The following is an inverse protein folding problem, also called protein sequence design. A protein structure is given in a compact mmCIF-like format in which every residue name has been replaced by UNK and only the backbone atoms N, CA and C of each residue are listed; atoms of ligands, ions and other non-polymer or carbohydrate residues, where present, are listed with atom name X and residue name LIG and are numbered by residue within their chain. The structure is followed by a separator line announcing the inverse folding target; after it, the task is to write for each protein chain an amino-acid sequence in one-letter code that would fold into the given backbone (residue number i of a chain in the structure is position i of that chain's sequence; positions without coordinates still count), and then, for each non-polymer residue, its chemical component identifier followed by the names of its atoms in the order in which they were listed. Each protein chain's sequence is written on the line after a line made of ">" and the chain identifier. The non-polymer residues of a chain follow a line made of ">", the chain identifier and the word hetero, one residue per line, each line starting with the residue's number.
data_IF_002430483195
#
_entry.id   IF_002430483195
#
_cell.length_a   1.000
_cell.length_b   1.000
_cell.length_c   1.000
_cell.angle_alpha   90.00
_cell.angle_beta   90.00
_cell.angle_gamma   90.00
#
_symmetry.space_group_name_H-M   'P 1'
#
loop_
_entity.id
_entity.type
_entity.pdbx_description
1 polymer ?
#
# COMPACT_ATOMS: atom_id res chain seq x y z
N UNK A 1 19.15 2.23 -2.40
CA UNK A 1 18.61 2.87 -2.55
C UNK A 1 17.89 3.90 -2.21
N UNK A 2 17.36 4.54 -0.79
CA UNK A 2 17.35 5.74 -0.57
C UNK A 2 18.30 6.77 -0.17
N UNK A 3 19.70 6.10 -0.06
CA UNK A 3 21.02 6.83 0.06
C UNK A 3 20.82 7.51 -1.05
N UNK A 4 20.95 7.26 -2.55
CA UNK A 4 20.53 7.61 -3.63
C UNK A 4 20.11 8.82 -3.76
N UNK A 5 18.46 8.92 -3.23
CA UNK A 5 17.91 9.87 -4.13
C UNK A 5 17.77 11.29 -3.85
N UNK A 6 17.57 11.61 -5.11
CA UNK A 6 17.71 13.36 -5.29
C UNK A 6 16.35 14.35 -4.18
N UNK A 7 16.94 15.70 -4.14
CA UNK A 7 16.12 16.54 -3.64
C UNK A 7 14.77 16.07 -4.73
N UNK A 8 15.37 16.53 -5.93
CA UNK A 8 13.94 16.05 -6.99
C UNK A 8 13.34 15.11 -7.08
N UNK A 9 13.72 13.81 -6.20
CA UNK A 9 12.86 12.74 -6.51
C UNK A 9 12.05 12.74 -5.42
N UNK A 10 12.63 13.48 -4.27
CA UNK A 10 11.67 13.49 -2.98
C UNK A 10 10.56 14.85 -2.95
N UNK A 11 11.13 15.99 -3.70
CA UNK A 11 9.84 16.43 -4.77
C UNK A 11 8.86 15.87 -5.38
N UNK A 12 9.24 15.33 -6.39
CA UNK A 12 7.93 14.47 -6.92
C UNK A 12 7.50 13.47 -6.49
N UNK A 13 8.04 12.78 -5.60
CA UNK A 13 7.21 11.51 -4.25
C UNK A 13 6.26 12.26 -3.41
N UNK A 14 6.56 13.59 -3.41
CA UNK A 14 5.47 14.18 -2.39
C UNK A 14 4.69 14.52 -3.42
N UNK A 15 4.75 15.22 -4.64
CA UNK A 15 3.53 15.66 -5.22
C UNK A 15 3.21 14.01 -5.91
N UNK A 16 3.35 12.88 -6.51
CA UNK A 16 2.83 11.95 -6.33
C UNK A 16 1.84 11.31 -4.83
N UNK A 17 2.58 11.86 -3.33
CA UNK A 17 1.54 11.22 -2.67
C UNK A 17 0.57 12.43 -2.26
N UNK A 18 0.93 13.57 -2.88
CA UNK A 18 -0.42 14.22 -2.38
C UNK A 18 -1.59 13.83 -3.73
N UNK A 19 -1.41 13.69 -4.39
CA UNK A 19 -2.26 13.04 -5.71
C UNK A 19 -3.14 12.20 -5.86
N UNK A 20 -2.25 10.69 -5.17
CA UNK A 20 -2.96 9.89 -4.26
C UNK A 20 -3.72 9.97 -2.97
N UNK A 21 -3.48 10.47 -2.09
CA UNK A 21 -4.01 11.64 -1.16
C UNK A 21 -5.51 12.07 -1.93
N UNK A 22 -5.15 13.39 -2.78
CA UNK A 22 -6.42 13.54 -3.28
C UNK A 22 -7.51 12.60 -4.12
N UNK A 23 -6.87 12.21 -4.77
CA UNK A 23 -7.60 10.81 -5.62
C UNK A 23 -8.60 10.01 -4.39
N UNK A 24 -7.98 9.74 -3.58
CA UNK A 24 -8.55 8.72 -2.45
C UNK A 24 -9.54 9.64 -1.39
N UNK A 25 -9.81 10.64 -1.49
CA UNK A 25 -10.56 11.48 -0.75
C UNK A 25 -12.22 11.99 -1.41
N UNK A 26 -11.66 11.75 -2.62
CA UNK A 26 -13.04 11.73 -3.03
C UNK A 26 -14.31 10.58 -3.15
N UNK A 27 -13.46 9.63 -3.00
CA UNK A 27 -14.12 8.44 -2.07
C UNK A 27 -14.95 8.78 -0.96
N UNK A 28 -14.55 9.76 -0.19
CA UNK A 28 -15.05 9.95 0.88
C UNK A 28 -16.71 10.99 0.66
N UNK A 29 -16.91 11.25 -0.33
CA UNK A 29 -17.58 12.29 -0.93
C UNK A 29 -18.85 11.73 -1.07
N UNK A 30 -18.93 9.81 -1.28
CA UNK A 30 -19.74 9.31 -1.31
C UNK A 30 -19.70 8.04 -0.24
N UNK A 31 -18.88 7.93 0.58
CA UNK A 31 -18.76 6.72 1.61
C UNK A 31 -18.09 6.93 2.63
N UNK A 32 -18.87 6.82 4.02
CA UNK A 32 -18.13 7.51 5.41
C UNK A 32 -17.09 6.24 5.55
N UNK A 33 -17.24 5.03 5.19
CA UNK A 33 -16.35 3.90 5.33
C UNK A 33 -15.89 3.18 4.08
N UNK A 34 -14.45 3.01 3.76
CA UNK A 34 -14.25 1.76 2.88
C UNK A 34 -13.77 0.56 3.77
N UNK A 35 -14.27 -0.63 2.89
CA UNK A 35 -14.08 -1.94 3.28
C UNK A 35 -13.09 -2.65 2.53
N UNK A 36 -12.37 -3.20 3.35
CA UNK A 36 -11.22 -4.16 2.21
C UNK A 36 -10.71 -5.09 2.67
N UNK A 37 -10.38 -5.89 2.43
CA UNK A 37 -9.40 -7.20 3.25
C UNK A 37 -7.56 -6.17 3.68
N UNK A 38 -7.38 -6.88 5.04
CA UNK A 38 -6.24 -6.57 5.33
C UNK A 38 -5.00 -7.22 4.74
N UNK A 39 -5.00 -8.11 3.94
CA UNK A 39 -3.81 -9.12 3.42
C UNK A 39 -4.35 -9.65 2.33
N UNK A 40 -3.64 -9.81 1.12
CA UNK A 40 -4.34 -10.78 -0.03
C UNK A 40 -4.19 -12.39 0.20
N UNK A 41 -3.41 -12.75 1.28
CA UNK A 41 -3.50 -14.30 1.98
C UNK A 41 -3.61 -14.57 2.76
N UNK A 42 -4.44 -15.81 3.31
CA UNK A 42 -4.15 -16.21 4.64
C UNK A 42 -2.36 -16.51 4.96
N UNK A 43 -2.02 -16.66 6.87
CA UNK A 43 -0.97 -17.23 6.94
C UNK A 43 -0.39 -18.29 6.45
N UNK A 44 1.19 -18.20 5.75
CA UNK A 44 1.77 -19.12 5.22
C UNK A 44 2.79 -19.45 6.27
N UNK A 45 3.47 -20.81 5.75
CA UNK A 45 4.74 -21.08 6.46
C UNK A 45 5.65 -20.11 7.05
N UNK A 46 6.39 -19.73 8.26
CA UNK A 46 7.60 -19.04 8.18
C UNK A 46 8.38 -19.03 8.01
N UNK A 47 8.74 -20.63 7.25
CA UNK A 47 10.13 -20.54 6.80
C UNK A 47 10.18 -20.12 5.09
N UNK A 48 8.88 -19.67 4.88
CA UNK A 48 8.93 -18.42 3.67
C UNK A 48 8.95 -17.02 4.28
N UNK A 49 10.11 -16.28 3.25
CA UNK A 49 10.59 -14.94 3.77
C UNK A 49 9.63 -14.25 3.31
N UNK A 50 9.03 -13.87 2.17
CA UNK A 50 7.72 -13.67 1.89
C UNK A 50 6.77 -14.14 0.25
N UNK A 51 6.11 -13.57 0.03
CA UNK A 51 4.80 -14.49 -0.89
C UNK A 51 5.84 -13.64 -2.50
N UNK A 52 6.03 -14.91 -3.28
CA UNK A 52 6.63 -14.94 -4.50
C UNK A 52 5.22 -14.59 -5.35
N UNK A 53 4.01 -14.73 -5.10
CA UNK A 53 3.06 -14.27 -5.95
C UNK A 53 1.52 -14.66 -5.50
N UNK A 54 0.85 -13.87 -5.81
CA UNK A 54 -0.93 -13.88 -5.51
C UNK A 54 -1.39 -14.11 -6.91
N UNK A 55 -2.31 -14.72 -6.90
CA UNK A 55 -3.56 -15.19 -7.59
C UNK A 55 -2.25 -15.49 -9.02
N UNK A 56 -1.72 -16.56 -9.06
CA UNK A 56 -0.85 -16.71 -10.06
C UNK A 56 0.04 -15.78 -10.54
N UNK A 57 0.03 -14.53 -9.94
CA UNK A 57 0.73 -13.11 -10.77
C UNK A 57 1.82 -13.10 -9.37
N UNK A 58 3.54 -13.35 -10.22
CA UNK A 58 4.72 -12.78 -9.66
C UNK A 58 4.51 -11.61 -8.92
N UNK A 59 5.11 -11.38 -7.88
CA UNK A 59 5.50 -9.66 -7.38
C UNK A 59 6.73 -9.41 -7.79
N UNK A 60 6.47 -7.92 -7.80
CA UNK A 60 7.99 -7.08 -8.20
C UNK A 60 8.87 -7.33 -7.36
N UNK A 61 8.65 -7.52 -6.28
CA UNK A 61 10.17 -7.47 -4.64
C UNK A 61 8.81 -8.54 -3.74
N UNK A 62 9.86 -8.53 -2.75
CA UNK A 62 9.52 -9.16 -1.39
C UNK A 62 8.16 -8.06 -0.56
N UNK A 63 8.28 -6.98 -0.92
CA UNK A 63 7.17 -5.78 -0.05
C UNK A 63 6.31 -5.71 -1.29
N UNK A 64 5.97 -6.33 -2.05
CA UNK A 64 4.53 -5.98 -2.61
C UNK A 64 3.27 -6.34 -2.18
N UNK A 65 3.30 -7.58 -1.74
CA UNK A 65 2.22 -8.35 -0.71
C UNK A 65 1.41 -7.60 0.02
N UNK A 66 2.36 -6.60 0.70
CA UNK A 66 1.85 -5.61 1.67
C UNK A 66 0.79 -4.37 0.95
N UNK A 67 1.10 -4.33 -0.28
CA UNK A 67 -0.16 -3.37 -0.50
C UNK A 67 -1.63 -2.87 -0.01
N UNK A 68 -1.71 -3.76 0.35
CA UNK A 68 -3.40 -3.36 0.88
C UNK A 68 -2.96 -2.45 2.41
N UNK A 69 -2.21 -2.38 2.73
CA UNK A 69 -2.15 -1.41 3.89
C UNK A 69 -1.10 -0.23 3.22
N UNK A 70 0.14 -0.47 2.72
CA UNK A 70 0.63 0.89 3.00
C UNK A 70 -0.08 2.02 2.03
N UNK A 71 -0.78 1.22 1.09
CA UNK A 71 -1.68 2.35 0.40
C UNK A 71 -2.33 3.22 1.02
N UNK A 72 -3.18 2.91 2.40
CA UNK A 72 -3.87 3.38 3.24
C UNK A 72 -2.72 4.64 3.65
N UNK A 73 -1.43 4.01 4.12
CA UNK A 73 -0.37 4.97 4.93
C UNK A 73 0.13 5.67 3.71
N UNK A 74 0.21 5.75 3.04
CA UNK A 74 0.20 6.82 1.82
C UNK A 74 -1.33 8.18 1.57
N UNK A 75 -2.22 7.43 2.22
CA UNK A 75 -3.41 8.19 1.83
C UNK A 75 -3.45 8.92 3.19
N UNK A 76 -2.67 8.75 4.10
CA UNK A 76 -3.03 9.14 5.43
C UNK A 76 -4.26 8.96 6.44
N UNK A 77 -4.95 7.98 5.68
CA UNK A 77 -6.12 7.95 6.56
C UNK A 77 -6.26 7.31 7.78
N UNK A 78 -7.33 7.65 8.30
CA UNK A 78 -7.00 6.22 9.76
C UNK A 78 -7.32 4.97 9.33
N UNK A 79 -7.23 3.62 9.88
CA UNK A 79 -7.37 2.54 9.44
C UNK A 79 -7.49 1.49 10.86
N UNK A 80 -8.50 0.45 10.59
CA UNK A 80 -8.39 -0.80 11.40
C UNK A 80 -8.40 -1.99 10.89
N UNK A 81 -7.77 -2.97 11.65
CA UNK A 81 -8.11 -4.24 11.14
C UNK A 81 -8.87 -4.74 12.65
N UNK A 82 -9.82 -5.78 11.63
CA UNK A 82 -10.71 -6.82 12.47
C UNK A 82 -10.31 -8.27 12.57
N UNK A 83 -10.53 -9.00 13.30
CA UNK A 83 -10.90 -10.75 12.95
C UNK A 83 -11.96 -10.91 12.17
#
# INVERSE_FOLDING_TARGET
>A
MGAAMSLQDCVKAHGEQSRIFRGFQKQFEHYDLILAPTTPVSPFPWSELYLREVNGVPLDNYYRWLALCYTITLTTNPALSLP
#
